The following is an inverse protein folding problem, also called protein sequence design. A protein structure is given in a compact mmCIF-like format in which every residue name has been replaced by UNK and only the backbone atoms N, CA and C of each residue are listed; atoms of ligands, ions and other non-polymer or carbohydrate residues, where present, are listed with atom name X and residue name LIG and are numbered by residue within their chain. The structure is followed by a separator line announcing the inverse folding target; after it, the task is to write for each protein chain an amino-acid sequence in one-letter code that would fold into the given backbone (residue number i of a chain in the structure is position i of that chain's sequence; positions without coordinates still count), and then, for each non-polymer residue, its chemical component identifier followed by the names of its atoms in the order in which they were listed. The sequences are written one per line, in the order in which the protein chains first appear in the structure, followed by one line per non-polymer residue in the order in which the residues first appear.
data_IF_888384664564
#
_entry.id   IF_888384664564
#
_cell.length_a   1.000
_cell.length_b   1.000
_cell.length_c   1.000
_cell.angle_alpha   90.00
_cell.angle_beta   90.00
_cell.angle_gamma   90.00
#
_symmetry.space_group_name_H-M   'P 1'
#
loop_
_entity.id
_entity.type
_entity.pdbx_description
1 polymer ?
#
# COMPACT_ATOMS: atom_id res chain seq x y z
N UNK A 1 2.31 -2.24 5.78
CA UNK A 1 3.02 -2.63 4.12
C UNK A 1 3.32 -3.83 3.71
N UNK A 2 4.18 -4.42 4.47
CA UNK A 2 4.20 -6.10 3.77
C UNK A 2 2.64 -6.88 4.09
N UNK A 3 2.47 -6.75 5.20
CA UNK A 3 1.01 -7.24 5.43
C UNK A 3 -0.32 -7.10 4.60
N UNK A 4 -0.23 -5.74 4.37
CA UNK A 4 -1.46 -4.87 3.30
C UNK A 4 -1.01 -5.30 1.67
N UNK A 5 0.38 -5.44 1.37
CA UNK A 5 0.33 -6.47 0.58
C UNK A 5 0.11 -7.58 -0.17
N UNK A 6 0.29 -8.75 1.62
CA UNK A 6 -0.07 -9.91 1.01
C UNK A 6 -1.41 -10.13 0.53
N UNK A 7 -2.05 -9.07 1.96
CA UNK A 7 -3.67 -9.06 2.07
C UNK A 7 -4.36 -8.71 0.63
N UNK A 8 -4.16 -7.78 0.05
CA UNK A 8 -4.67 -7.15 -1.22
C UNK A 8 -4.03 -8.20 -2.54
N UNK A 9 -3.02 -8.87 -2.24
CA UNK A 9 -2.88 -10.01 -3.65
C UNK A 9 -3.71 -11.28 -3.31
N UNK A 10 -3.86 -11.87 -2.10
CA UNK A 10 -4.56 -12.81 -2.28
C UNK A 10 -6.16 -12.31 -2.28
N UNK A 11 -6.95 -11.47 -2.23
CA UNK A 11 -7.68 -10.61 -2.19
C UNK A 11 -8.07 -10.14 -4.19
N UNK A 12 -6.91 -10.40 -4.55
CA UNK A 12 -7.56 -9.55 -6.43
C UNK A 12 -5.70 -10.23 -6.97
N UNK A 13 -5.61 -11.85 -7.08
CA UNK A 13 -4.39 -12.07 -7.34
C UNK A 13 -4.15 -12.15 -8.87
N UNK A 14 -4.75 -11.35 -10.07
CA UNK A 14 -4.51 -11.36 -11.24
C UNK A 14 -3.93 -9.63 -10.97
N UNK A 15 -4.07 -8.73 -9.77
CA UNK A 15 -3.27 -7.47 -10.11
C UNK A 15 -2.11 -7.53 -8.74
N UNK A 16 -1.26 -8.62 -8.80
CA UNK A 16 0.02 -8.65 -7.46
C UNK A 16 0.62 -7.73 -8.07
N UNK A 17 1.28 -7.56 -9.12
CA UNK A 17 2.34 -6.90 -10.13
C UNK A 17 1.71 -5.36 -10.02
N UNK A 18 0.95 -5.37 -9.93
CA UNK A 18 0.14 -3.39 -9.78
C UNK A 18 0.09 -3.66 -7.85
N UNK A 19 -0.45 -4.15 -7.28
CA UNK A 19 0.36 -3.67 -5.72
C UNK A 19 1.21 -3.90 -5.38
N UNK A 20 2.45 -4.37 -5.93
CA UNK A 20 3.86 -4.87 -5.77
C UNK A 20 4.33 -3.21 -5.62
N UNK A 21 3.86 -2.55 -6.99
CA UNK A 21 4.05 -1.47 -7.72
C UNK A 21 3.54 -0.36 -6.94
N UNK A 22 2.46 -0.52 -6.58
CA UNK A 22 1.68 0.41 -5.96
C UNK A 22 2.51 1.21 -4.20
N UNK A 23 3.07 -0.32 -3.25
CA UNK A 23 3.94 -0.26 -2.45
C UNK A 23 5.18 0.16 -2.57
N UNK A 24 6.27 -0.60 -3.37
CA UNK A 24 7.73 -0.36 -3.68
C UNK A 24 7.86 0.67 -4.42
N UNK A 25 6.77 1.54 -5.47
CA UNK A 25 6.96 2.29 -6.48
C UNK A 25 8.13 1.44 -7.88
N UNK A 26 8.35 2.46 -8.96
CA UNK A 26 8.94 2.00 -10.04
C UNK A 26 10.19 2.28 -10.51
N UNK A 27 10.74 3.66 -9.56
CA UNK A 27 11.71 4.05 -9.62
C UNK A 27 12.55 4.60 -8.51
N UNK A 28 13.92 3.99 -8.29
CA UNK A 28 15.15 4.34 -7.17
C UNK A 28 15.22 5.74 -7.30
N UNK A 29 15.26 6.50 -6.65
CA UNK A 29 15.69 7.59 -6.40
C UNK A 29 16.78 8.15 -5.41
N UNK A 30 17.99 7.94 -4.96
CA UNK A 30 18.54 8.50 -4.02
C UNK A 30 19.80 9.66 -4.65
N UNK A 31 19.62 10.86 -4.27
CA UNK A 31 20.33 11.88 -4.56
C UNK A 31 21.29 12.01 -3.91
N UNK A 32 21.47 11.79 -2.78
CA UNK A 32 22.60 11.75 -1.71
C UNK A 32 23.29 10.72 -1.58
N UNK A 33 23.12 9.65 -2.27
CA UNK A 33 23.79 8.43 -1.73
C UNK A 33 23.39 8.17 -0.73
N UNK A 34 23.20 8.68 0.35
CA UNK A 34 23.00 8.00 1.74
C UNK A 34 22.45 6.45 1.78
N UNK A 35 23.53 5.32 2.05
CA UNK A 35 22.94 4.07 2.01
C UNK A 35 21.64 3.38 2.92
N UNK A 36 20.98 4.34 3.37
CA UNK A 36 19.75 3.86 4.43
C UNK A 36 18.42 4.20 4.16
N UNK A 37 18.38 5.08 2.98
CA UNK A 37 17.14 6.38 2.28
C UNK A 37 17.10 5.85 1.06
N UNK A 38 16.09 5.11 0.90
CA UNK A 38 15.19 4.51 -0.77
C UNK A 38 14.03 5.16 -1.32
N UNK A 39 14.39 6.44 -2.02
CA UNK A 39 12.56 6.79 -2.17
C UNK A 39 12.37 5.99 -3.49
N UNK A 40 11.30 5.90 -3.54
CA UNK A 40 10.49 5.37 -5.21
C UNK A 40 9.57 6.06 -5.81
N UNK A 41 9.63 6.46 -6.81
CA UNK A 41 8.08 6.89 -7.07
C UNK A 41 7.61 6.18 -7.71
N UNK A 42 6.08 6.46 -7.82
CA UNK A 42 5.27 5.82 -8.44
C UNK A 42 4.60 6.60 -9.55
N UNK A 43 4.43 6.53 -10.74
CA UNK A 43 3.80 7.40 -11.23
C UNK A 43 2.21 7.54 -11.38
N UNK A 44 2.32 8.66 -12.56
CA UNK A 44 0.48 8.73 -12.42
C UNK A 44 -0.24 8.11 -12.86
N UNK A 45 -0.27 6.81 -13.87
CA UNK A 45 -1.27 5.50 -14.20
C UNK A 45 -0.75 4.97 -13.07
N UNK A 46 0.02 4.07 -12.44
CA UNK A 46 -0.25 3.54 -11.42
C UNK A 46 -0.73 4.13 -10.06
N UNK A 47 -0.95 5.16 -9.96
CA UNK A 47 -1.70 5.99 -8.81
C UNK A 47 -3.43 5.58 -9.25
N UNK A 48 -3.43 5.88 -10.38
CA UNK A 48 -4.72 5.74 -10.98
C UNK A 48 -5.23 4.48 -11.05
N UNK A 49 -4.45 3.51 -11.29
CA UNK A 49 -4.98 1.78 -11.31
C UNK A 49 -5.04 1.74 -9.83
N UNK A 50 -4.15 2.09 -9.11
CA UNK A 50 -4.46 2.09 -7.18
C UNK A 50 -5.65 2.99 -6.90
N UNK A 51 -5.85 3.44 -6.82
CA UNK A 51 -7.08 4.91 -6.57
C UNK A 51 -8.17 3.88 -7.30
N UNK A 52 -8.30 3.33 -8.53
CA UNK A 52 -9.34 2.39 -9.03
C UNK A 52 -9.65 1.13 -8.01
N UNK A 53 -8.20 0.39 -7.15
CA UNK A 53 -8.35 -0.83 -7.44
C UNK A 53 -8.63 -0.80 -5.70
N UNK A 54 -8.73 0.38 -5.44
CA UNK A 54 -8.86 0.34 -3.30
C UNK A 54 -10.47 1.13 -3.22
N UNK A 55 -10.75 1.42 -3.91
CA UNK A 55 -12.07 2.71 -4.04
C UNK A 55 -12.93 1.66 -3.35
N UNK A 56 -13.30 0.38 -3.71
CA UNK A 56 -14.82 -0.55 -3.21
C UNK A 56 -14.06 -1.51 -2.42
N UNK A 57 -12.90 -1.67 -2.19
CA UNK A 57 -12.20 -2.28 -0.72
C UNK A 57 -12.68 -1.55 0.33
N UNK A 58 -13.57 -2.26 0.97
CA UNK A 58 -12.95 -2.06 2.46
C UNK A 58 -12.50 -3.12 3.61
N UNK A 59 -11.80 -2.36 4.25
CA UNK A 59 -10.50 -3.13 5.18
C UNK A 59 -11.22 -4.11 5.61
N UNK A 60 -12.35 -4.41 6.50
CA UNK A 60 -12.76 -5.37 7.22
C UNK A 60 -12.64 -6.65 6.25
N UNK A 61 -13.19 -6.37 4.79
CA UNK A 61 -12.81 -7.61 3.99
C UNK A 61 -11.47 -8.14 3.83
N UNK A 62 -10.34 -7.42 4.08
CA UNK A 62 -8.91 -8.23 4.54
C UNK A 62 -8.43 -8.68 5.57
N UNK A 63 -9.36 -8.23 6.84
CA UNK A 63 -8.78 -9.21 7.70
C UNK A 63 -9.02 -10.64 8.29
N UNK A 64 -9.75 -11.41 7.49
CA UNK A 64 -9.47 -12.66 6.96
C UNK A 64 -8.73 -13.07 6.83
N UNK A 65 -7.74 -12.51 5.60
CA UNK A 65 -6.59 -12.76 4.89
C UNK A 65 -5.56 -12.62 5.73
N UNK A 66 -5.28 -11.78 6.29
CA UNK A 66 -3.96 -11.09 6.96
C UNK A 66 -4.03 -12.22 7.89
N UNK A 67 -4.65 -12.69 9.06
CA UNK A 67 -4.09 -13.43 9.65
C UNK A 67 -3.17 -14.85 9.64
N UNK A 68 -2.03 -13.91 9.92
CA UNK A 68 -0.80 -14.68 10.45
C UNK A 68 0.47 -14.44 10.80
N UNK A 69 1.13 -13.22 11.41
CA UNK A 69 1.48 -12.38 11.53
C UNK A 69 2.26 -11.68 13.26
N UNK A 70 1.07 -11.44 13.91
CA UNK A 70 1.22 -11.36 15.48
C UNK A 70 0.67 -12.05 16.43
N UNK A 71 0.70 -13.04 16.89
CA UNK A 71 0.93 -13.36 18.71
C UNK A 71 0.95 -12.68 19.32
N UNK A 72 1.35 -11.31 19.67
CA UNK A 72 1.31 -10.48 20.86
C UNK A 72 0.66 -9.68 20.87
N UNK A 73 -0.33 -8.82 19.83
CA UNK A 73 -1.34 -7.96 20.05
C UNK A 73 -2.97 -8.94 20.35
N UNK A 74 -3.68 -7.84 20.99
CA UNK A 74 -5.11 -8.30 20.75
C UNK A 74 -5.28 -8.22 19.56
N UNK A 75 -6.51 -9.16 18.85
CA UNK A 75 -6.97 -9.18 17.60
C UNK A 75 -7.66 -7.78 17.21
N UNK A 76 -8.27 -7.32 18.14
CA UNK A 76 -9.40 -6.03 17.87
C UNK A 76 -8.08 -5.20 17.80
N UNK A 77 -7.21 -4.77 18.57
CA UNK A 77 -6.24 -3.55 18.46
C UNK A 77 -5.27 -4.18 17.10
N UNK A 78 -5.15 -5.26 16.22
CA UNK A 78 -4.57 -5.70 15.67
C UNK A 78 -5.30 -5.10 13.98
N UNK A 79 -6.54 -5.62 14.23
CA UNK A 79 -7.45 -5.17 12.74
C UNK A 79 -7.76 -3.67 13.01
N UNK A 80 -7.88 -2.91 14.13
CA UNK A 80 -7.74 -1.16 14.19
C UNK A 80 -6.03 -0.49 13.39
N UNK A 81 -5.11 -0.91 13.84
CA UNK A 81 -4.21 -0.38 13.40
C UNK A 81 -4.13 -1.13 11.99
N UNK A 82 -4.09 -2.35 10.96
CA UNK A 82 -4.44 -2.62 10.26
C UNK A 82 -5.59 -1.57 8.93
N UNK A 83 -6.89 -1.11 9.66
CA UNK A 83 -7.45 -0.58 9.01
C UNK A 83 -7.19 0.84 8.66
N UNK A 84 -6.46 1.18 9.77
CA UNK A 84 -5.78 2.80 9.47
C UNK A 84 -4.94 2.61 8.40
N UNK A 85 -3.90 1.57 8.58
CA UNK A 85 -2.62 1.56 7.44
C UNK A 85 -3.44 1.62 5.97
N UNK A 86 -4.56 0.65 6.45
CA UNK A 86 -5.61 0.58 4.49
C UNK A 86 -6.11 1.89 4.14
N UNK A 87 -6.65 3.11 5.16
CA UNK A 87 -7.54 3.81 5.29
C UNK A 87 -6.63 5.10 5.05
N UNK A 88 -5.05 5.19 5.48
CA UNK A 88 -3.99 5.72 5.06
C UNK A 88 -3.88 5.91 3.27
N UNK A 89 -3.43 4.35 2.88
CA UNK A 89 -2.88 4.18 1.68
C UNK A 89 -3.91 4.68 1.22
N UNK A 90 -5.31 4.28 0.64
CA UNK A 90 -6.24 4.07 -0.12
C UNK A 90 -7.07 5.94 -0.49
N UNK A 91 -6.61 6.71 1.31
CA UNK A 91 -7.37 8.09 0.47
C UNK A 91 -6.18 8.47 0.14
N UNK A 92 -4.80 8.62 0.28
CA UNK A 92 -3.67 9.36 -0.29
C UNK A 92 -3.50 8.82 -1.68
N UNK A 93 -4.01 7.52 -2.80
CA UNK A 93 -4.08 7.03 -3.52
C UNK A 93 -5.06 8.02 -4.63
N UNK A 94 -6.64 7.95 -3.39
CA UNK A 94 -7.55 8.24 -4.19
C UNK A 94 -7.14 10.17 -3.97
N UNK A 95 -6.75 10.60 -3.39
CA UNK A 95 -6.30 12.10 -3.49
C UNK A 95 -5.10 12.34 -4.59
N UNK A 96 -4.22 11.72 -4.70
CA UNK A 96 -3.19 12.06 -5.66
C UNK A 96 -3.44 11.46 -7.37
N UNK A 97 -4.71 10.48 -7.33
CA UNK A 97 -5.31 10.75 -8.45
C UNK A 97 -6.37 11.60 -8.81
N UNK A 98 -6.95 12.00 -7.77
CA UNK A 98 -7.92 13.39 -8.43
C UNK A 98 -7.45 14.97 -8.34
N UNK A 99 -5.56 14.98 -8.03
CA UNK A 99 -4.91 16.09 -8.13
C UNK A 99 -3.84 15.62 -9.11
N UNK A 100 -4.21 14.92 -10.03
CA UNK A 100 -3.02 14.29 -11.09
C UNK A 100 -1.81 13.94 -10.50
N UNK A 101 -1.26 13.58 -9.21
CA UNK A 101 -0.03 13.91 -8.86
C UNK A 101 0.57 12.76 -8.56
N UNK A 102 2.00 12.27 -8.86
CA UNK A 102 2.57 11.11 -8.63
C UNK A 102 2.89 11.38 -6.75
N UNK A 103 3.25 9.83 -6.36
CA UNK A 103 3.49 8.94 -5.08
C UNK A 103 4.71 9.41 -4.80
N UNK A 104 5.87 9.75 -4.15
CA UNK A 104 7.07 9.06 -3.30
C UNK A 104 6.65 8.20 -1.96
N UNK A 105 7.88 7.51 -2.28
CA UNK A 105 7.64 6.34 -1.12
C UNK A 105 9.17 6.26 -0.55
N UNK A 106 9.00 6.73 0.83
CA UNK A 106 10.45 6.30 0.97
C UNK A 106 10.94 4.89 1.66
N UNK A 107 12.14 3.44 1.70
CA UNK A 107 12.15 3.15 2.56
C UNK A 107 13.27 3.80 4.06
N UNK A 108 13.10 3.34 5.08
CA UNK A 108 14.43 3.44 5.56
C UNK A 108 14.15 2.36 6.69
#
# INVERSE_FOLDING_TARGET
RNRLISALDESQRDKIELIKTMFNGEQYFDPHQFNNSEFSLISLPVVQAGAELLRDIMPESLFHVAKGHNAFLDEETEEAYFAQDFWHWKNLYINAARSQSVIFVGSC
#
